data_IF_609605047271
#
_entry.id   IF_609605047271
#
_cell.length_a   1.000
_cell.length_b   1.000
_cell.length_c   1.000
_cell.angle_alpha   90.00
_cell.angle_beta   90.00
_cell.angle_gamma   90.00
#
_symmetry.space_group_name_H-M   'P 1'
#
loop_
_entity.id
_entity.type
_entity.pdbx_description
1 polymer ?
#
# COMPACT_ATOMS: atom_id res chain seq x y z
N UNK A 1 -21.07 -2.91 3.58
CA UNK A 1 -21.84 -2.67 4.90
C UNK A 1 -20.21 -2.16 5.49
N UNK A 2 -21.16 -1.29 7.04
CA UNK A 2 -20.14 -1.39 8.14
C UNK A 2 -20.07 -2.36 8.96
N UNK A 3 -18.72 -2.59 9.56
CA UNK A 3 -18.66 -3.60 10.63
C UNK A 3 -18.49 -2.96 11.50
N UNK A 4 -17.54 -3.16 12.39
CA UNK A 4 -17.23 -2.76 13.93
C UNK A 4 -17.97 -3.05 14.91
N UNK A 5 -17.32 -3.02 16.28
CA UNK A 5 -17.38 -3.10 17.62
C UNK A 5 -19.24 -2.55 17.82
N UNK A 6 -19.85 -3.59 18.26
CA UNK A 6 -21.10 -3.43 18.54
C UNK A 6 -21.27 -2.59 19.85
N UNK A 7 -22.00 -1.41 19.43
CA UNK A 7 -22.78 -0.28 20.65
C UNK A 7 -23.98 -0.79 21.04
N UNK A 8 -24.76 -0.55 20.37
CA UNK A 8 -26.03 -1.12 20.60
C UNK A 8 -26.81 -2.55 19.45
N UNK A 9 -27.01 -3.56 20.42
CA UNK A 9 -27.33 -4.50 19.54
C UNK A 9 -28.91 -4.90 18.54
N UNK A 10 -28.89 -5.12 17.43
CA UNK A 10 -30.09 -4.52 16.64
C UNK A 10 -30.98 -5.54 16.17
N UNK A 11 -30.77 -6.38 17.48
CA UNK A 11 -31.74 -7.77 17.39
C UNK A 11 -32.59 -7.08 19.08
N UNK A 12 -32.44 -6.91 19.33
CA UNK A 12 -33.49 -5.17 20.61
C UNK A 12 -33.07 -3.95 20.02
N UNK A 13 -32.61 -3.54 19.52
CA UNK A 13 -33.30 -1.96 19.19
C UNK A 13 -33.53 -2.37 17.41
N UNK A 14 -34.92 -2.25 17.40
CA UNK A 14 -35.67 -1.82 16.25
C UNK A 14 -36.34 -0.86 15.74
N UNK A 15 -35.89 -0.12 14.96
CA UNK A 15 -36.28 1.47 13.76
C UNK A 15 -36.97 0.91 13.33
N UNK A 16 -38.12 2.21 12.83
CA UNK A 16 -38.96 1.84 11.46
C UNK A 16 -38.24 2.24 10.20
N UNK A 17 -37.06 2.93 10.07
CA UNK A 17 -36.33 2.86 8.92
C UNK A 17 -35.23 3.46 9.09
N UNK A 18 -34.10 3.64 8.13
CA UNK A 18 -32.86 3.29 7.84
C UNK A 18 -32.66 5.00 8.56
N UNK A 19 -33.44 5.89 8.25
CA UNK A 19 -32.74 7.75 8.59
C UNK A 19 -33.10 7.64 10.39
N UNK A 20 -33.93 6.70 10.87
CA UNK A 20 -34.41 6.40 12.59
C UNK A 20 -32.80 5.74 13.12
N UNK A 21 -32.28 5.02 12.44
CA UNK A 21 -31.19 4.24 12.43
C UNK A 21 -30.10 5.06 12.42
N UNK A 22 -29.46 6.17 11.27
CA UNK A 22 -28.92 6.86 11.54
C UNK A 22 -28.80 8.11 12.37
N UNK A 23 -30.07 8.76 12.28
CA UNK A 23 -30.60 9.13 14.10
C UNK A 23 -30.12 8.89 15.22
N UNK A 24 -30.35 7.37 15.61
CA UNK A 24 -30.03 6.83 16.96
C UNK A 24 -28.34 7.14 16.90
N UNK A 25 -28.15 6.55 16.12
CA UNK A 25 -26.24 6.45 16.13
C UNK A 25 -25.87 7.89 16.13
N UNK A 26 -25.85 9.23 15.54
CA UNK A 26 -25.81 10.48 15.72
C UNK A 26 -25.98 10.70 17.38
N UNK A 27 -27.32 10.49 17.98
CA UNK A 27 -27.24 10.65 19.20
C UNK A 27 -26.45 10.00 20.18
N UNK A 28 -25.40 9.22 19.46
CA UNK A 28 -24.78 8.09 20.90
C UNK A 28 -23.12 8.63 20.13
N UNK A 29 -23.20 9.78 19.28
CA UNK A 29 -21.58 9.92 18.71
C UNK A 29 -20.51 10.75 19.75
N UNK A 30 -20.88 10.84 20.87
CA UNK A 30 -20.26 11.80 21.99
C UNK A 30 -20.29 10.68 23.51
N UNK A 31 -20.96 9.21 23.55
CA UNK A 31 -21.38 8.44 23.95
C UNK A 31 -20.26 7.72 24.89
N UNK A 32 -20.35 7.26 26.15
CA UNK A 32 -18.55 6.78 26.92
C UNK A 32 -19.43 5.16 27.32
N UNK A 33 -18.55 4.54 27.22
CA UNK A 33 -17.06 4.47 26.75
C UNK A 33 -16.71 4.46 25.50
N UNK A 34 -18.06 4.04 24.38
CA UNK A 34 -17.84 3.82 22.66
C UNK A 34 -18.93 4.26 22.14
N UNK A 35 -18.58 5.52 21.45
CA UNK A 35 -19.37 6.13 20.66
C UNK A 35 -20.06 5.71 19.46
N UNK A 36 -21.16 5.79 18.69
CA UNK A 36 -21.91 5.27 17.48
C UNK A 36 -20.97 6.10 16.35
N UNK A 37 -20.63 5.74 15.30
CA UNK A 37 -20.17 6.34 14.33
C UNK A 37 -20.18 5.91 12.81
N UNK A 38 -20.61 4.60 13.20
CA UNK A 38 -21.42 3.55 12.09
C UNK A 38 -22.69 3.36 12.48
N UNK A 39 -23.45 2.50 11.26
CA UNK A 39 -24.80 1.95 11.59
C UNK A 39 -25.31 0.87 10.24
N UNK A 40 -25.99 -0.04 10.76
CA UNK A 40 -26.59 -0.97 9.38
C UNK A 40 -27.89 -1.44 10.55
N UNK A 41 -28.54 -1.27 9.32
CA UNK A 41 -30.31 -0.88 9.75
C UNK A 41 -30.44 -2.21 8.47
N UNK A 42 -31.87 -2.89 8.78
CA UNK A 42 -32.53 -4.29 7.96
C UNK A 42 -33.76 -3.57 7.17
N UNK A 43 -33.98 -3.53 6.44
CA UNK A 43 -35.07 -3.11 5.47
C UNK A 43 -35.94 -4.18 5.27
N UNK A 44 -35.31 -5.66 5.02
CA UNK A 44 -35.86 -6.47 4.44
C UNK A 44 -37.01 -7.25 5.19
N UNK A 45 -38.32 -7.20 4.62
CA UNK A 45 -39.36 -8.00 4.97
C UNK A 45 -39.20 -9.65 5.71
N UNK A 46 -38.66 -10.41 5.09
CA UNK A 46 -37.95 -11.68 5.67
C UNK A 46 -36.70 -11.38 6.39
N UNK A 47 -36.10 -10.37 6.93
CA UNK A 47 -35.11 -10.08 7.68
C UNK A 47 -34.16 -10.65 7.69
N UNK A 48 -32.69 -9.87 7.67
CA UNK A 48 -31.21 -9.90 7.36
C UNK A 48 -30.47 -10.75 7.66
N UNK A 49 -29.36 -11.31 7.34
CA UNK A 49 -28.33 -12.46 7.66
C UNK A 49 -29.61 -14.15 7.38
N UNK A 50 -29.98 -14.12 6.85
CA UNK A 50 -30.48 -15.33 6.58
C UNK A 50 -31.65 -15.85 6.87
N UNK A 51 -32.16 -14.34 7.82
CA UNK A 51 -33.78 -14.26 8.27
C UNK A 51 -33.49 -14.28 9.67
N UNK A 52 -31.97 -14.23 10.30
CA UNK A 52 -31.75 -14.17 11.83
C UNK A 52 -31.99 -13.10 12.32
N UNK A 53 -31.52 -12.23 11.18
CA UNK A 53 -31.97 -10.29 12.08
C UNK A 53 -33.26 -10.09 11.35
N UNK A 54 -34.24 -8.96 12.49
CA UNK A 54 -35.53 -8.87 12.37
C UNK A 54 -35.36 -8.25 11.50
N UNK A 55 -36.95 -7.64 10.69
CA UNK A 55 -36.95 -6.52 10.22
C UNK A 55 -36.58 -5.31 11.11
N UNK A 56 -36.17 -3.94 10.79
CA UNK A 56 -36.16 -3.14 11.76
C UNK A 56 -34.86 -3.25 12.19
N UNK A 57 -34.38 -3.97 12.27
CA UNK A 57 -33.07 -4.25 13.20
C UNK A 57 -31.94 -3.33 12.83
N UNK A 58 -31.76 -2.29 13.92
CA UNK A 58 -30.97 -1.25 13.87
C UNK A 58 -29.53 -1.38 15.16
N UNK A 59 -28.26 -1.79 13.84
CA UNK A 59 -26.97 -1.95 14.96
C UNK A 59 -26.33 -0.54 14.72
N UNK A 60 -26.09 -0.04 16.32
CA UNK A 60 -25.07 0.96 16.32
C UNK A 60 -24.20 0.51 16.65
N UNK A 61 -22.95 0.93 15.81
CA UNK A 61 -21.57 0.10 16.01
C UNK A 61 -20.23 1.21 15.98
N UNK A 62 -19.55 0.88 16.66
CA UNK A 62 -18.18 1.85 16.70
C UNK A 62 -16.88 1.48 15.73
N UNK A 63 -16.42 2.24 14.46
CA UNK A 63 -15.15 1.77 13.83
C UNK A 63 -14.28 2.13 14.48
N UNK A 64 -12.79 2.35 13.72
CA UNK A 64 -11.95 2.78 14.42
C UNK A 64 -11.86 3.81 13.01
N UNK A 65 -12.06 3.44 11.74
CA UNK A 65 -12.24 3.77 10.51
C UNK A 65 -13.59 4.41 9.48
N UNK A 66 -14.83 4.95 10.26
CA UNK A 66 -15.99 4.94 9.77
C UNK A 66 -16.24 5.15 8.66
N UNK A 67 -15.08 6.04 7.82
CA UNK A 67 -14.80 5.99 6.51
C UNK A 67 -14.64 5.22 5.47
N UNK A 68 -14.63 3.87 6.25
CA UNK A 68 -13.84 2.37 5.27
C UNK A 68 -14.82 1.28 5.46
N UNK A 69 -15.76 1.19 4.22
CA UNK A 69 -16.79 -0.34 5.07
C UNK A 69 -15.77 -1.17 5.10
N UNK A 70 -16.22 -2.04 5.65
CA UNK A 70 -15.38 -3.36 6.33
C UNK A 70 -16.10 -4.58 5.81
N UNK A 71 -17.13 -4.60 5.91
CA UNK A 71 -18.12 -5.96 5.29
C UNK A 71 -18.04 -6.22 3.89
N UNK A 72 -18.22 -7.38 3.32
CA UNK A 72 -18.75 -7.78 1.82
C UNK A 72 -18.88 -6.48 1.43
N UNK A 73 -18.55 -6.55 0.00
CA UNK A 73 -19.06 -5.42 -1.08
C UNK A 73 -20.66 -5.80 -1.52
N UNK A 74 -20.81 -4.71 -1.78
CA UNK A 74 -22.12 -4.28 -2.99
C UNK A 74 -22.69 -5.47 -3.78
N UNK A 75 -22.45 -6.73 -3.21
CA UNK A 75 -23.18 -8.31 -3.40
C UNK A 75 -24.64 -8.07 -4.00
N UNK A 76 -25.33 -8.54 -4.87
CA UNK A 76 -26.54 -8.73 -5.23
C UNK A 76 -27.87 -8.94 -3.83
N UNK A 77 -27.14 -9.57 -3.44
CA UNK A 77 -27.49 -10.39 -2.31
C UNK A 77 -28.00 -9.53 -0.85
N UNK A 78 -26.65 -8.81 -0.52
CA UNK A 78 -26.64 -7.97 0.61
C UNK A 78 -28.28 -7.33 0.92
N UNK A 79 -28.85 -7.47 2.18
CA UNK A 79 -30.23 -7.01 2.33
C UNK A 79 -29.97 -5.72 3.31
N UNK A 80 -28.66 -5.54 3.82
CA UNK A 80 -28.12 -4.21 4.57
C UNK A 80 -28.42 -2.96 3.96
N UNK A 81 -28.76 -1.90 4.58
CA UNK A 81 -28.65 -0.51 4.41
C UNK A 81 -27.94 0.31 5.22
N UNK A 82 -26.76 0.44 5.25
CA UNK A 82 -25.56 1.47 5.94
C UNK A 82 -25.05 2.67 6.15
N UNK A 83 -24.75 2.85 6.88
CA UNK A 83 -24.26 4.40 6.68
C UNK A 83 -23.10 4.76 7.71
N UNK A 84 -22.53 6.25 7.28
CA UNK A 84 -20.90 6.40 8.30
C UNK A 84 -21.37 7.46 8.40
N UNK A 85 -21.05 8.18 10.00
CA UNK A 85 -21.05 9.43 10.54
C UNK A 85 -19.77 10.17 10.01
N UNK A 86 -18.43 9.51 9.83
CA UNK A 86 -17.66 10.34 8.67
C UNK A 86 -17.62 11.32 7.96
N UNK A 87 -17.74 12.67 8.32
CA UNK A 87 -17.67 13.42 6.55
C UNK A 87 -17.41 13.06 5.46
N UNK A 88 -18.12 13.28 4.69
CA UNK A 88 -17.47 13.18 3.11
C UNK A 88 -16.30 13.27 2.83
N UNK A 89 -15.56 12.86 2.44
CA UNK A 89 -14.43 13.40 1.63
C UNK A 89 -14.87 14.36 0.37
N UNK A 90 -13.46 15.43 0.40
CA UNK A 90 -13.54 16.35 -0.63
C UNK A 90 -13.43 15.74 -1.90
N UNK A 91 -14.54 15.56 -2.64
CA UNK A 91 -14.09 14.60 -3.84
C UNK A 91 -14.41 16.03 -5.16
N UNK A 92 -13.80 17.02 -4.77
CA UNK A 92 -14.02 18.51 -5.71
C UNK A 92 -12.82 18.32 -6.84
N UNK A 93 -12.29 17.67 -8.05
CA UNK A 93 -11.44 17.58 -9.21
C UNK A 93 -11.41 15.95 -9.26
N UNK A 94 -12.29 14.76 -8.56
CA UNK A 94 -11.64 13.48 -8.42
C UNK A 94 -11.99 12.41 -9.75
N UNK A 95 -12.28 12.99 -11.11
CA UNK A 95 -13.08 12.06 -11.70
C UNK A 95 -12.19 12.51 -13.00
N UNK A 96 -11.81 11.58 -13.96
CA UNK A 96 -11.17 11.53 -15.53
C UNK A 96 -9.86 12.24 -15.18
N UNK A 97 -8.95 13.03 -16.37
CA UNK A 97 -7.59 13.24 -15.73
C UNK A 97 -6.88 14.17 -15.26
N UNK A 98 -8.04 14.61 -14.14
CA UNK A 98 -7.51 15.41 -13.24
C UNK A 98 -6.88 14.35 -11.68
N UNK A 99 -7.81 12.89 -12.03
CA UNK A 99 -7.45 12.27 -10.98
C UNK A 99 -5.56 11.51 -10.97
N UNK A 100 -5.40 11.81 -12.20
CA UNK A 100 -4.09 11.34 -12.60
C UNK A 100 -3.15 11.18 -11.65
N UNK A 101 -2.31 9.97 -11.46
CA UNK A 101 -1.36 9.91 -10.40
C UNK A 101 0.31 9.64 -11.29
N UNK A 102 1.35 9.87 -10.15
CA UNK A 102 2.23 10.08 -10.77
C UNK A 102 3.08 8.48 -10.35
N UNK A 103 3.58 7.84 -11.05
CA UNK A 103 4.92 7.04 -9.95
C UNK A 103 6.12 7.33 -9.61
N UNK A 104 6.26 7.38 -8.53
CA UNK A 104 7.73 7.95 -7.69
C UNK A 104 8.29 6.50 -7.18
N UNK A 105 9.41 6.04 -7.74
CA UNK A 105 10.35 4.72 -7.46
C UNK A 105 11.63 5.17 -6.96
N UNK A 106 12.22 4.75 -6.41
CA UNK A 106 13.70 5.13 -5.22
C UNK A 106 14.14 4.00 -5.87
N UNK A 107 15.62 4.38 -5.85
CA UNK A 107 16.56 2.98 -6.76
C UNK A 107 18.07 3.41 -6.27
N UNK A 108 19.17 2.58 -6.09
CA UNK A 108 20.41 3.34 -6.05
C UNK A 108 20.90 2.46 -7.25
N UNK A 109 22.15 2.46 -7.75
CA UNK A 109 22.53 2.24 -9.22
C UNK A 109 23.03 0.75 -8.80
N UNK A 110 22.47 -0.14 -8.51
CA UNK A 110 22.85 -1.63 -8.77
C UNK A 110 22.14 -2.68 -9.24
N UNK A 111 22.25 -3.64 -9.52
CA UNK A 111 21.79 -5.22 -10.32
C UNK A 111 20.88 -5.30 -10.09
N UNK A 112 20.70 -5.40 -8.84
CA UNK A 112 19.45 -6.30 -7.70
C UNK A 112 18.43 -5.23 -8.33
N UNK A 113 18.11 -3.85 -8.05
CA UNK A 113 17.42 -3.27 -8.65
C UNK A 113 17.05 -2.43 -9.36
N UNK A 114 17.99 -2.58 -10.32
CA UNK A 114 18.24 -2.64 -11.64
C UNK A 114 17.30 -3.16 -12.61
N UNK A 115 17.16 -4.56 -12.74
CA UNK A 115 16.29 -5.63 -13.26
C UNK A 115 14.79 -5.57 -12.95
N UNK A 116 14.51 -5.47 -11.34
CA UNK A 116 13.47 -5.30 -10.46
C UNK A 116 12.80 -3.73 -11.02
N UNK A 117 13.20 -2.96 -11.28
CA UNK A 117 12.58 -1.61 -11.76
C UNK A 117 12.18 -1.32 -13.23
N UNK A 118 13.33 -2.12 -14.22
CA UNK A 118 12.78 -2.35 -15.52
C UNK A 118 11.74 -3.00 -16.07
N UNK A 119 11.92 -4.37 -14.97
CA UNK A 119 10.71 -5.01 -15.11
C UNK A 119 9.05 -4.75 -14.93
N UNK A 120 9.23 -3.38 -13.23
CA UNK A 120 8.33 -2.55 -12.85
C UNK A 120 8.34 -1.74 -14.26
N UNK A 121 8.79 -1.02 -14.94
CA UNK A 121 8.93 0.13 -15.57
C UNK A 121 7.66 -0.78 -17.09
N UNK A 122 8.18 -2.11 -17.87
CA UNK A 122 7.97 -2.33 -18.41
C UNK A 122 6.55 -2.53 -18.32
N UNK A 123 5.74 -3.05 -16.88
CA UNK A 123 4.70 -3.93 -16.91
C UNK A 123 3.67 -2.23 -16.68
N UNK A 124 4.42 -1.56 -16.13
CA UNK A 124 3.43 0.22 -15.68
C UNK A 124 3.32 0.27 -17.36
N UNK A 125 4.20 0.40 -17.99
CA UNK A 125 3.79 1.24 -19.56
C UNK A 125 2.46 0.60 -20.19
N UNK A 126 2.73 -0.87 -20.11
CA UNK A 126 1.73 -1.77 -20.58
C UNK A 126 0.18 -2.25 -20.22
N UNK A 127 0.28 -1.91 -18.92
CA UNK A 127 -1.26 -1.45 -18.53
C UNK A 127 -1.58 -0.05 -18.54
N UNK A 128 -0.58 0.64 -18.86
CA UNK A 128 -1.09 2.42 -18.78
C UNK A 128 -1.49 2.30 -20.15
N UNK A 129 -0.76 1.90 -21.30
CA UNK A 129 -1.65 1.64 -22.47
C UNK A 129 -3.18 0.77 -22.72
N UNK A 130 -3.48 0.80 -22.12
CA UNK A 130 -5.07 0.21 -21.88
C UNK A 130 -5.72 0.85 -20.91
N UNK A 131 -5.14 1.95 -20.61
CA UNK A 131 -6.51 2.79 -20.64
C UNK A 131 -6.88 3.70 -21.82
N UNK A 132 -7.88 4.46 -21.06
CA UNK A 132 -8.59 5.34 -22.54
C UNK A 132 -7.55 6.69 -21.99
N UNK A 133 -7.46 7.15 -23.37
CA UNK A 133 -5.89 8.38 -23.12
C UNK A 133 -6.88 9.66 -22.64
N UNK A 134 -8.30 9.62 -22.60
CA UNK A 134 -8.37 10.84 -22.37
C UNK A 134 -9.08 10.60 -20.53
N UNK A 135 -9.47 9.33 -20.24
CA UNK A 135 -10.19 9.19 -18.60
C UNK A 135 -9.14 8.29 -17.38
N UNK A 136 -7.66 8.05 -18.71
CA UNK A 136 -6.87 7.06 -17.92
C UNK A 136 -5.98 7.66 -16.86
N UNK A 137 -5.87 7.25 -15.92
CA UNK A 137 -5.21 7.66 -14.24
C UNK A 137 -3.89 7.33 -14.26
N UNK A 138 -3.09 6.41 -15.14
CA UNK A 138 -1.72 6.43 -14.70
C UNK A 138 -0.85 7.58 -15.74
N UNK A 139 -0.29 8.29 -14.83
CA UNK A 139 0.43 9.43 -15.17
C UNK A 139 1.92 9.34 -15.77
N UNK A 140 2.55 10.43 -15.37
CA UNK A 140 4.09 9.90 -15.13
C UNK A 140 4.84 8.96 -14.40
N UNK A 141 6.00 8.74 -14.95
CA UNK A 141 6.71 8.02 -14.16
C UNK A 141 7.90 8.40 -13.65
N UNK A 142 8.57 8.11 -12.55
CA UNK A 142 9.86 8.96 -12.04
C UNK A 142 10.32 7.97 -11.29
N UNK A 143 11.99 7.70 -11.67
CA UNK A 143 13.07 6.92 -10.54
C UNK A 143 13.71 8.19 -10.07
N UNK A 144 13.63 7.94 -8.82
CA UNK A 144 14.59 8.81 -8.19
C UNK A 144 15.95 7.86 -7.64
N UNK A 145 17.17 7.73 -8.47
CA UNK A 145 18.04 7.42 -8.37
C UNK A 145 19.06 8.11 -7.04
N UNK A 146 19.31 7.45 -6.26
CA UNK A 146 19.68 8.11 -5.04
C UNK A 146 21.12 7.32 -5.48
N UNK A 147 21.99 7.65 -6.01
CA UNK A 147 22.77 7.06 -6.79
C UNK A 147 24.07 7.45 -7.71
N UNK A 148 25.32 7.47 -8.21
CA UNK A 148 25.56 7.87 -9.40
C UNK A 148 24.99 7.39 -10.44
N UNK A 149 24.69 8.45 -11.50
CA UNK A 149 24.05 8.32 -12.76
C UNK A 149 24.60 6.66 -13.39
N UNK A 150 23.12 6.45 -14.19
CA UNK A 150 23.21 4.52 -14.76
C UNK A 150 22.59 5.03 -16.09
N UNK A 151 22.99 3.76 -17.22
CA UNK A 151 22.56 3.81 -18.39
C UNK A 151 21.41 3.49 -18.41
N UNK A 152 20.11 3.32 -17.42
CA UNK A 152 18.91 3.33 -17.35
C UNK A 152 18.31 4.43 -17.73
N UNK A 153 18.79 5.88 -17.59
CA UNK A 153 18.38 6.92 -17.28
C UNK A 153 17.81 7.31 -18.91
N UNK A 154 18.31 6.38 -20.09
CA UNK A 154 17.74 6.72 -21.18
C UNK A 154 16.61 5.30 -21.36
N UNK A 155 16.28 4.81 -20.91
CA UNK A 155 14.77 3.70 -20.90
C UNK A 155 14.10 4.53 -19.64
N UNK A 156 14.25 5.06 -18.56
CA UNK A 156 12.98 5.43 -17.09
C UNK A 156 13.57 6.46 -16.78
N UNK A 157 12.38 7.49 -17.06
CA UNK A 157 12.48 8.92 -16.66
C UNK A 157 13.31 9.07 -15.22
N UNK A 158 14.36 9.77 -14.89
CA UNK A 158 15.19 9.27 -13.90
C UNK A 158 15.62 10.82 -13.28
N UNK A 159 15.38 11.33 -11.84
CA UNK A 159 15.78 12.46 -11.10
C UNK A 159 17.27 11.71 -10.41
N UNK A 160 18.31 12.27 -10.94
CA UNK A 160 19.37 11.88 -9.38
C UNK A 160 19.41 12.95 -8.57
N UNK A 161 19.36 12.26 -7.74
CA UNK A 161 19.68 12.76 -5.97
C UNK A 161 20.73 12.52 -4.99
N UNK A 162 21.05 13.19 -4.09
CA UNK A 162 22.37 12.79 -3.32
C UNK A 162 21.99 11.39 -2.20
N UNK A 163 22.76 10.49 -2.11
CA UNK A 163 22.80 9.73 -1.26
C UNK A 163 22.94 9.61 0.00
N UNK A 164 22.62 9.07 1.50
CA UNK A 164 22.42 9.70 2.82
C UNK A 164 23.80 9.43 2.84
N UNK A 165 24.99 10.74 3.17
CA UNK A 165 25.92 10.32 4.05
C UNK A 165 26.81 8.70 4.76
N UNK A 166 25.44 8.93 5.61
CA UNK A 166 26.14 7.86 6.63
C UNK A 166 24.53 6.91 6.64
N UNK A 167 24.40 6.12 6.17
CA UNK A 167 23.40 4.96 6.24
C UNK A 167 23.20 4.29 7.33
N UNK A 168 24.73 3.44 8.28
CA UNK A 168 24.27 3.18 9.24
C UNK A 168 24.39 1.94 9.52
N UNK A 169 24.59 1.27 7.58
CA UNK A 169 24.50 -0.34 7.43
C UNK A 169 22.78 -0.53 6.86
N UNK A 170 22.45 0.35 6.65
CA UNK A 170 20.81 -0.27 6.08
C UNK A 170 20.73 0.89 5.32
N UNK A 171 20.55 0.52 4.25
CA UNK A 171 20.66 1.41 2.56
C UNK A 171 19.06 1.73 2.32
N UNK A 172 18.43 1.55 2.98
CA UNK A 172 16.73 1.57 3.10
C UNK A 172 16.60 3.25 3.38
N UNK A 173 17.81 3.44 4.59
CA UNK A 173 17.70 4.99 5.26
C UNK A 173 18.05 6.15 3.81
N UNK A 174 18.15 6.19 2.79
CA UNK A 174 18.49 6.57 1.56
C UNK A 174 16.74 7.27 0.71
N UNK A 175 15.93 6.20 1.11
CA UNK A 175 14.61 6.60 0.76
C UNK A 175 13.85 7.60 1.11
N UNK A 176 13.29 7.56 2.30
CA UNK A 176 13.32 8.90 2.68
C UNK A 176 13.89 10.57 2.41
N UNK A 177 15.84 10.34 2.30
CA UNK A 177 16.43 11.16 1.53
C UNK A 177 15.65 11.43 0.27
N UNK A 178 15.75 10.34 -0.43
CA UNK A 178 15.45 10.68 -1.88
C UNK A 178 14.06 11.56 -2.17
N UNK A 179 12.93 11.03 -1.24
CA UNK A 179 11.53 11.83 -1.23
C UNK A 179 11.23 13.26 -1.03
N UNK A 180 12.56 13.51 0.19
CA UNK A 180 12.73 15.07 0.58
C UNK A 180 13.60 15.43 -1.05
N UNK A 181 14.65 14.70 -1.38
CA UNK A 181 15.40 15.70 -2.46
C UNK A 181 14.59 15.32 -3.50
N UNK A 182 13.35 14.64 -4.07
CA UNK A 182 12.72 14.57 -4.95
C UNK A 182 11.95 16.13 -4.87
N UNK A 183 11.52 16.47 -3.97
CA UNK A 183 10.73 17.67 -4.18
C UNK A 183 12.07 19.45 -3.87
N UNK A 184 13.07 19.10 -3.89
CA UNK A 184 14.23 19.91 -3.61
C UNK A 184 14.87 20.14 -4.90
N UNK A 185 15.42 19.31 -5.93
CA UNK A 185 16.35 18.56 -6.75
C UNK A 185 15.64 18.23 -8.22
N UNK A 186 14.30 17.57 -8.23
CA UNK A 186 13.73 16.87 -9.23
C UNK A 186 12.48 17.91 -9.97
N UNK A 187 12.92 17.94 -11.53
CA UNK A 187 11.68 18.60 -11.94
C UNK A 187 10.24 18.45 -11.41
N UNK A 188 9.43 19.61 -11.21
CA UNK A 188 8.30 19.33 -11.00
C UNK A 188 7.34 18.48 -11.64
N UNK A 189 6.47 17.48 -11.55
CA UNK A 189 5.68 16.65 -11.97
C UNK A 189 4.25 17.10 -12.20
N UNK A 190 3.80 17.23 -13.69
CA UNK A 190 1.99 17.63 -13.72
C UNK A 190 1.27 17.15 -12.83
N UNK A 191 1.02 15.74 -12.44
CA UNK A 191 0.05 15.39 -12.01
C UNK A 191 0.14 15.62 -9.81
N UNK A 192 -1.11 15.76 -9.86
CA UNK A 192 -0.87 16.22 -7.97
C UNK A 192 -1.08 14.87 -7.15
N UNK A 193 -1.10 13.70 -7.58
CA UNK A 193 -1.17 12.56 -7.03
C UNK A 193 -0.24 11.64 -7.15
N UNK A 194 0.71 11.16 -5.89
CA UNK A 194 1.73 10.06 -6.23
C UNK A 194 1.35 8.73 -5.94
N UNK A 195 1.54 8.13 -6.74
CA UNK A 195 2.15 6.91 -6.50
C UNK A 195 3.48 6.11 -5.32
N UNK A 196 3.84 6.28 -4.74
CA UNK A 196 4.87 5.87 -4.16
C UNK A 196 5.36 4.37 -4.15
N UNK A 197 6.24 3.61 -4.94
CA UNK A 197 6.25 2.34 -5.37
C UNK A 197 7.98 2.19 -4.98
N UNK A 198 8.16 0.35 -5.08
CA UNK A 198 9.21 -0.67 -4.73
C UNK A 198 9.46 -1.36 -6.34
N UNK A 199 10.48 -1.14 -6.83
CA UNK A 199 11.10 -1.48 -7.86
C UNK A 199 10.76 -2.88 -7.91
N UNK A 200 10.20 -3.59 -6.99
CA UNK A 200 9.98 -4.77 -7.11
C UNK A 200 8.59 -5.63 -6.97
N UNK A 201 7.60 -4.14 -8.10
CA UNK A 201 6.43 -4.18 -8.35
C UNK A 201 6.13 -4.06 -9.44
N UNK A 202 4.70 -5.30 -9.61
CA UNK A 202 4.70 -5.25 -11.04
C UNK A 202 2.95 -5.05 -10.84
N UNK A 203 2.38 -4.29 -12.22
CA UNK A 203 1.42 -3.82 -12.41
C UNK A 203 0.11 -5.22 -12.73
N UNK A 204 -0.58 -5.67 -12.47
CA UNK A 204 -1.31 -7.37 -13.03
C UNK A 204 -2.21 -7.01 -13.91
N UNK A 205 -3.23 -5.40 -13.85
CA UNK A 205 -4.09 -4.78 -14.63
C UNK A 205 -3.74 -3.13 -14.62
N UNK A 206 -4.96 -2.49 -15.39
CA UNK A 206 -4.62 -1.03 -15.61
C UNK A 206 -5.22 -0.60 -14.20
N UNK A 207 -4.48 0.60 -13.44
CA UNK A 207 -4.68 0.55 -11.89
C UNK A 207 -5.19 2.46 -12.01
N UNK A 208 -6.37 2.36 -11.00
CA UNK A 208 -6.72 4.09 -11.22
C UNK A 208 -6.20 4.50 -9.66
N UNK A 209 -6.14 5.80 -9.43
CA UNK A 209 -6.22 6.37 -8.20
C UNK A 209 -7.37 6.39 -7.25
N UNK A 210 -6.83 5.31 -6.09
CA UNK A 210 -7.54 4.93 -5.55
C UNK A 210 -7.70 5.75 -3.74
N UNK A 211 -7.22 6.86 -3.78
CA UNK A 211 -7.61 7.67 -3.07
C UNK A 211 -8.86 8.49 -2.94
N UNK A 212 -9.27 8.80 -2.26
CA UNK A 212 -11.12 9.69 -1.87
C UNK A 212 -10.70 10.79 -1.46
N UNK A 213 -11.21 11.97 -2.05
CA UNK A 213 -10.84 13.16 -1.18
C UNK A 213 -9.60 13.71 -1.50
N UNK A 214 -8.70 14.20 -0.77
CA UNK A 214 -7.54 14.15 0.07
C UNK A 214 -6.35 12.90 0.40
N UNK A 215 -7.60 12.01 0.70
CA UNK A 215 -7.00 10.64 1.73
C UNK A 215 -6.68 10.28 1.30
N UNK A 216 -5.06 10.11 1.58
CA UNK A 216 -4.28 8.92 1.16
C UNK A 216 -4.79 7.25 0.76
N UNK A 217 -4.60 6.74 0.01
CA UNK A 217 -4.67 5.03 0.30
C UNK A 217 -3.44 4.73 0.06
N UNK A 218 -3.55 3.69 0.95
CA UNK A 218 -2.00 2.74 1.33
C UNK A 218 -2.52 1.32 1.17
N UNK A 219 -1.49 0.20 1.68
CA UNK A 219 -1.58 -1.57 1.77
C UNK A 219 -1.45 -1.44 3.32
N UNK A 220 -2.38 -1.97 3.88
CA UNK A 220 -1.75 -2.69 5.36
C UNK A 220 -0.91 -3.15 5.13
N UNK A 221 0.22 -3.02 6.35
CA UNK A 221 1.25 -4.21 6.35
C UNK A 221 0.77 -4.97 8.00
N UNK A 222 0.90 -6.03 7.96
CA UNK A 222 0.35 -6.73 9.46
C UNK A 222 0.95 -6.88 10.65
N UNK A 223 2.66 -6.26 10.05
CA UNK A 223 3.80 -6.18 11.54
C UNK A 223 4.39 -5.45 11.43
N UNK A 224 3.08 -4.06 10.83
CA UNK A 224 3.67 -2.69 11.92
C UNK A 224 2.56 -2.19 12.35
N UNK A 225 2.68 -2.40 14.14
CA UNK A 225 1.33 -2.37 14.65
C UNK A 225 2.16 -1.69 16.09
N UNK A 226 1.99 -0.24 15.77
CA UNK A 226 2.02 0.81 16.97
C UNK A 226 1.80 1.01 18.18
N UNK A 227 0.80 0.03 18.44
CA UNK A 227 0.18 -0.24 19.60
C UNK A 227 0.67 -0.86 20.07
N UNK A 228 1.96 -1.90 19.61
CA UNK A 228 2.34 -2.51 20.72
C UNK A 228 3.72 -2.69 21.24
N UNK A 229 4.26 -1.50 20.57
CA UNK A 229 5.30 -0.55 21.24
C UNK A 229 5.07 0.94 21.65
N UNK A 230 4.24 0.99 22.57
CA UNK A 230 3.98 2.12 23.17
C UNK A 230 4.80 3.05 23.72
N UNK A 231 5.76 2.57 24.38
CA UNK A 231 7.23 3.27 24.67
C UNK A 231 7.86 3.93 23.40
N UNK A 232 8.10 2.64 22.51
CA UNK A 232 8.82 3.61 21.49
C UNK A 232 8.44 4.37 20.15
N UNK A 233 7.35 4.29 20.46
CA UNK A 233 6.45 5.16 19.39
C UNK A 233 6.20 6.43 20.33
N UNK A 234 6.13 6.43 21.20
CA UNK A 234 6.03 7.78 21.81
C UNK A 234 7.12 8.43 22.01
N UNK A 235 8.70 7.58 22.03
CA UNK A 235 10.04 8.47 22.26
C UNK A 235 10.50 9.33 20.67
N UNK A 236 9.71 8.45 19.65
CA UNK A 236 9.46 9.34 18.26
C UNK A 236 8.98 10.55 18.08
N UNK A 237 7.85 11.06 18.95
CA UNK A 237 7.02 11.76 18.96
C UNK A 237 7.21 13.19 18.78
N UNK A 238 8.32 13.72 19.37
CA UNK A 238 8.69 14.94 19.95
C UNK A 238 8.24 15.58 20.84
N UNK A 239 7.66 16.99 21.02
CA UNK A 239 6.86 17.36 21.83
C UNK A 239 5.28 16.89 21.77
N UNK A 240 4.88 15.78 20.67
CA UNK A 240 3.90 15.66 20.55
C UNK A 240 2.99 14.58 21.58
N UNK A 241 2.09 14.98 22.74
CA UNK A 241 1.87 13.74 23.67
C UNK A 241 0.63 13.34 22.85
N UNK A 242 0.92 11.57 22.99
CA UNK A 242 -0.29 10.50 22.33
C UNK A 242 -0.40 9.59 23.79
N UNK A 243 -1.51 9.26 23.35
CA UNK A 243 -2.65 8.35 23.93
C UNK A 243 -2.98 7.15 23.59
N UNK A 244 -3.17 5.60 24.51
CA UNK A 244 -3.12 4.68 23.68
C UNK A 244 -4.33 4.42 23.21
N UNK A 245 -5.28 5.53 22.63
CA UNK A 245 -6.21 5.48 21.60
C UNK A 245 -5.69 6.04 20.62
N UNK A 246 -4.47 6.84 20.47
CA UNK A 246 -3.80 7.52 19.27
C UNK A 246 -2.98 6.28 18.78
N UNK A 247 -2.29 5.77 19.43
CA UNK A 247 -1.62 4.53 18.88
C UNK A 247 -2.33 3.22 18.42
N UNK A 248 -3.67 3.07 19.00
CA UNK A 248 -4.58 1.97 18.51
C UNK A 248 -5.11 2.46 17.06
N UNK A 249 -5.20 4.27 16.56
CA UNK A 249 -5.54 5.09 15.75
C UNK A 249 -4.72 5.06 14.44
N UNK A 250 -3.34 5.27 14.77
CA UNK A 250 -2.23 4.83 13.90
C UNK A 250 -2.26 3.94 12.97
N UNK A 251 -2.26 4.02 11.31
CA UNK A 251 -1.83 3.49 10.41
C UNK A 251 -1.05 2.60 10.29
N UNK A 252 -1.36 1.00 10.20
CA UNK A 252 -0.19 0.04 10.29
C UNK A 252 -0.11 -0.08 8.70
N UNK A 253 1.15 0.92 8.63
CA UNK A 253 0.91 1.39 6.88
C UNK A 253 2.85 1.06 6.82
N UNK A 254 3.56 1.55 5.60
CA UNK A 254 4.80 1.91 5.19
C UNK A 254 4.68 2.94 4.07
N UNK A 255 6.18 2.95 3.32
CA UNK A 255 5.92 4.29 2.58
C UNK A 255 5.52 3.85 1.40
N UNK A 256 5.61 2.42 0.91
CA UNK A 256 5.09 2.00 -0.43
C UNK A 256 4.27 0.54 -0.08
N UNK A 257 3.37 0.20 -0.77
CA UNK A 257 2.61 0.99 -2.06
C UNK A 257 1.42 2.42 -1.32
N UNK A 258 1.96 3.67 -1.75
CA UNK A 258 0.70 4.65 -0.62
C UNK A 258 0.46 5.58 -2.17
N UNK A 259 -0.61 5.73 -2.17
CA UNK A 259 -1.11 7.43 -3.09
C UNK A 259 -1.51 8.12 -2.23
N UNK A 260 -0.60 9.29 -2.14
CA UNK A 260 -0.97 10.67 -1.75
C UNK A 260 -0.87 11.64 -2.50
N UNK A 261 -1.45 12.85 -2.16
CA UNK A 261 -1.22 14.32 -2.86
C UNK A 261 0.23 14.60 -2.69
N UNK A 262 1.01 15.19 -3.92
CA UNK A 262 2.23 15.42 -4.03
C UNK A 262 2.66 16.83 -2.54
N UNK A 263 1.36 17.66 -1.89
CA UNK A 263 1.71 18.16 -1.10
C UNK A 263 1.78 17.53 0.56
N UNK A 264 0.87 16.89 0.51
CA UNK A 264 1.03 15.75 1.77
C UNK A 264 2.53 15.54 1.40
N UNK A 265 3.10 14.90 0.97
CA UNK A 265 4.49 13.82 0.78
C UNK A 265 5.15 14.81 0.84
N UNK A 266 5.00 16.17 0.04
CA UNK A 266 6.30 17.54 0.46
C UNK A 266 6.24 17.78 2.10
N UNK A 267 4.97 17.50 2.30
CA UNK A 267 5.10 17.86 3.90
C UNK A 267 5.73 16.52 5.23
N UNK A 268 5.44 15.80 4.87
CA UNK A 268 5.87 14.52 5.49
C UNK A 268 7.28 14.19 5.13
N UNK A 269 7.51 14.12 3.67
CA UNK A 269 9.40 13.83 3.42
C UNK A 269 10.32 14.26 4.60
N UNK A 270 10.38 15.34 5.02
CA UNK A 270 11.68 16.11 5.92
C UNK A 270 11.06 15.30 7.25
N UNK A 271 10.20 15.26 7.82
CA UNK A 271 9.65 14.53 8.91
C UNK A 271 10.29 12.99 9.10
N UNK A 272 9.85 12.18 8.11
CA UNK A 272 9.95 10.77 8.00
C UNK A 272 11.54 10.55 7.55
N UNK A 273 12.16 11.00 7.08
CA UNK A 273 13.47 11.36 7.29
C UNK A 273 14.35 11.69 8.63
N UNK A 274 14.00 12.39 9.03
CA UNK A 274 14.46 13.00 10.37
C UNK A 274 13.93 11.74 11.41
N UNK A 275 12.96 11.31 11.69
CA UNK A 275 12.28 10.77 12.57
C UNK A 275 13.21 8.94 11.62
N UNK A 276 13.43 8.60 10.98
CA UNK A 276 13.59 7.54 10.64
C UNK A 276 15.41 7.42 10.81
N UNK A 277 16.08 8.27 10.59
CA UNK A 277 17.29 8.91 11.27
C UNK A 277 17.65 8.51 12.68
N UNK A 278 16.70 9.23 13.25
CA UNK A 278 16.66 9.03 15.02
C UNK A 278 16.66 7.55 15.32
N UNK A 279 15.49 7.08 14.86
CA UNK A 279 15.02 5.44 15.07
C UNK A 279 16.17 4.65 14.73
N UNK A 280 17.40 4.94 13.60
CA UNK A 280 18.01 4.21 13.14
C UNK A 280 19.13 3.70 14.37
N UNK A 281 19.31 5.67 14.85
CA UNK A 281 20.51 5.62 15.92
C UNK A 281 19.87 5.28 17.54
N UNK A 282 18.74 5.13 17.68
CA UNK A 282 18.46 4.28 18.66
C UNK A 282 18.33 2.87 18.83
N UNK A 283 19.52 2.37 19.93
CA UNK A 283 19.51 0.71 19.61
C UNK A 283 18.54 -0.34 19.87
N UNK A 284 17.73 0.54 20.61
CA UNK A 284 16.64 -0.31 21.04
C UNK A 284 15.42 -0.57 20.38
N UNK A 285 15.25 0.92 19.10
CA UNK A 285 14.26 0.64 18.12
C UNK A 285 14.88 -0.02 17.15
N UNK A 286 16.50 0.71 16.76
CA UNK A 286 17.10 -0.05 15.73
C UNK A 286 17.10 -1.75 15.70
N UNK A 287 17.51 -2.04 17.32
CA UNK A 287 16.90 -3.76 17.19
C UNK A 287 15.48 -4.43 17.28
N UNK A 288 14.78 -3.91 17.63
CA UNK A 288 13.50 -3.91 17.71
C UNK A 288 12.76 -3.67 16.20
N UNK A 289 12.60 -2.97 15.61
CA UNK A 289 11.61 -2.75 14.31
C UNK A 289 12.71 -2.97 13.38
N UNK A 290 14.53 -3.20 13.18
CA UNK A 290 15.33 -4.05 12.57
C UNK A 290 14.76 -3.35 10.61
N UNK A 291 14.37 -4.29 9.94
CA UNK A 291 14.56 -3.95 8.71
C UNK A 291 13.11 -3.29 8.03
N UNK A 292 11.83 -3.09 9.19
CA UNK A 292 10.75 -2.21 9.11
C UNK A 292 10.92 -1.31 9.40
N UNK A 293 12.10 -0.60 10.16
CA UNK A 293 12.46 1.24 10.81
C UNK A 293 11.53 2.15 9.82
N UNK A 294 12.14 1.55 9.15
CA UNK A 294 11.75 2.95 7.99
C UNK A 294 10.30 3.20 8.21
N UNK A 295 9.56 1.92 7.53
CA UNK A 295 8.01 2.01 7.59
C UNK A 295 7.50 1.82 9.06
N UNK A 296 8.14 1.71 10.01
CA UNK A 296 7.64 2.90 11.70
C UNK A 296 7.68 4.10 11.01
N UNK A 297 9.04 4.88 10.60
CA UNK A 297 9.26 6.45 10.49
C UNK A 297 8.23 7.20 9.52
N UNK A 298 7.72 6.51 8.60
CA UNK A 298 6.65 6.93 7.70
C UNK A 298 5.51 6.91 8.49
N UNK A 299 5.46 5.96 9.30
CA UNK A 299 4.05 5.97 10.13
C UNK A 299 4.11 6.91 11.15
N UNK A 300 5.04 7.26 11.89
CA UNK A 300 5.35 8.27 12.74
C UNK A 300 4.89 9.90 12.40
N UNK A 301 5.25 9.94 11.01
CA UNK A 301 5.86 11.02 10.22
C UNK A 301 4.18 11.33 9.69
N UNK A 302 3.69 10.20 9.17
CA UNK A 302 2.27 10.44 8.53
C UNK A 302 1.37 11.07 9.92
N UNK A 303 1.78 10.53 10.86
CA UNK A 303 0.65 10.85 12.35
C UNK A 303 0.75 12.33 12.79
N UNK A 304 2.39 12.35 12.52
CA UNK A 304 2.93 13.77 13.26
C UNK A 304 2.30 15.18 11.82
N UNK A 305 2.31 14.57 10.50
CA UNK A 305 1.69 15.45 9.85
C UNK A 305 0.07 15.68 10.32
N UNK A 306 -0.38 14.95 10.57
CA UNK A 306 -1.96 14.60 10.37
C UNK A 306 -2.25 13.90 9.27
N UNK A 307 -1.97 13.21 8.86
CA UNK A 307 -2.10 12.24 7.68
C UNK A 307 -2.68 10.80 7.89
N UNK A 308 -3.63 10.80 7.21
CA UNK A 308 -4.11 9.41 7.68
C UNK A 308 -4.33 9.04 6.27
N UNK A 309 -4.43 7.29 6.48
CA UNK A 309 -4.53 6.79 5.32
C UNK A 309 -6.21 5.55 5.05
N UNK A 310 -6.65 5.68 4.16
CA UNK A 310 -7.23 4.57 3.93
C UNK A 310 -6.78 3.34 3.53
N UNK A 311 -7.03 2.01 4.52
CA UNK A 311 -6.58 1.06 4.26
C UNK A 311 -7.10 0.21 3.20
N UNK A 312 -6.32 -0.22 1.60
CA UNK A 312 -6.48 -0.76 0.58
C UNK A 312 -5.74 -2.13 0.90
N UNK A 313 -6.08 -3.22 1.42
CA UNK A 313 -5.84 -4.80 1.73
C UNK A 313 -5.70 -5.63 0.26
N UNK A 314 -6.42 -5.21 -0.94
CA UNK A 314 -6.80 -5.13 -2.20
C UNK A 314 -5.07 -4.84 -2.93
N UNK A 315 -4.85 -3.67 -2.70
CA UNK A 315 -3.60 -2.94 -3.53
C UNK A 315 -2.22 -3.60 -3.83
N UNK A 316 -2.02 -4.29 -2.81
CA UNK A 316 -1.21 -5.47 -3.25
C UNK A 316 -1.16 -6.57 -2.91
N UNK A 317 -0.55 -7.98 -3.48
CA UNK A 317 -0.26 -9.20 -3.29
C UNK A 317 1.41 -9.76 -2.99
N UNK A 318 1.23 -10.62 -1.99
CA UNK A 318 2.29 -10.87 -1.15
C UNK A 318 2.39 -12.22 -1.63
N UNK A 319 3.10 -13.23 -2.82
CA UNK A 319 3.31 -14.34 -3.44
C UNK A 319 4.06 -14.79 -2.20
N UNK A 320 4.61 -15.96 -1.77
CA UNK A 320 3.47 -17.16 -2.25
C UNK A 320 2.28 -17.19 -1.11
N UNK A 321 2.14 -15.72 -0.42
CA UNK A 321 0.81 -15.83 0.46
C UNK A 321 -0.64 -16.16 -0.38
N UNK A 322 -0.18 -14.77 -1.18
CA UNK A 322 -1.48 -14.61 -1.68
C UNK A 322 -1.39 -15.42 -2.98
N UNK A 323 -2.37 -16.10 -3.67
CA UNK A 323 -2.97 -16.83 -4.83
C UNK A 323 -3.19 -16.20 -6.28
N UNK A 324 -4.38 -15.46 -6.00
CA UNK A 324 -5.24 -15.43 -7.26
C UNK A 324 -4.99 -14.00 -7.39
N UNK A 325 -4.16 -13.66 -9.09
CA UNK A 325 -4.17 -12.85 -9.78
C UNK A 325 -5.35 -11.61 -9.19
N UNK A 326 -6.54 -12.24 -9.51
CA UNK A 326 -8.12 -11.25 -10.19
C UNK A 326 -8.82 -10.47 -8.75
N UNK A 327 -7.91 -10.16 -7.76
CA UNK A 327 -8.03 -10.01 -6.49
C UNK A 327 -7.22 -9.02 -5.96
N UNK A 328 -6.16 -8.35 -6.56
CA UNK A 328 -5.37 -7.40 -6.75
C UNK A 328 -4.75 -6.40 -7.70
N UNK A 329 -4.21 -5.12 -7.73
CA UNK A 329 -3.81 -4.23 -8.17
C UNK A 329 -2.15 -4.58 -8.64
N UNK A 330 -1.25 -4.57 -7.67
CA UNK A 330 -0.22 -4.74 -8.03
C UNK A 330 0.53 -5.69 -7.16
N UNK A 331 1.61 -6.64 -7.79
CA UNK A 331 2.32 -7.97 -7.04
C UNK A 331 3.17 -7.52 -6.52
N UNK A 332 3.85 -8.28 -5.24
CA UNK A 332 5.20 -7.21 -4.71
C UNK A 332 5.69 -8.60 -4.51
N UNK A 333 6.65 -9.39 -5.41
CA UNK A 333 7.72 -9.97 -5.23
C UNK A 333 8.76 -10.23 -4.07
N UNK A 334 8.78 -9.83 -2.78
CA UNK A 334 9.65 -9.85 -2.00
C UNK A 334 10.08 -11.18 -1.53
N UNK A 335 8.85 -11.96 -1.45
CA UNK A 335 9.40 -13.17 -0.56
C UNK A 335 9.81 -14.35 -1.59
N UNK A 336 10.72 -15.34 -0.78
CA UNK A 336 11.05 -16.53 -1.78
C UNK A 336 9.63 -17.47 -1.94
N UNK A 337 9.59 -17.58 -3.75
CA UNK A 337 8.28 -19.12 -3.91
C UNK A 337 9.46 -20.28 -4.43
N UNK A 338 9.51 -20.73 -2.92
CA UNK A 338 10.08 -22.19 -3.11
C UNK A 338 9.09 -23.71 -2.95
N UNK A 339 8.99 -24.45 -3.60
CA UNK A 339 8.28 -25.40 -4.30
C UNK A 339 9.14 -26.77 -4.71
N UNK A 340 7.88 -28.14 -3.90
CA UNK A 340 8.87 -29.12 -4.52
C UNK A 340 8.15 -29.50 -6.38
N UNK A 341 8.28 -30.91 -6.76
CA UNK A 341 8.33 -30.92 -8.30
C UNK A 341 7.01 -31.17 -8.78
N UNK A 342 5.96 -31.44 -7.20
CA UNK A 342 4.65 -31.42 -7.41
C UNK A 342 4.09 -30.42 -7.27
N UNK A 343 4.46 -29.49 -6.58
CA UNK A 343 4.25 -27.93 -6.96
C UNK A 343 3.68 -27.58 -5.13
N UNK A 344 4.35 -28.44 -4.06
CA UNK A 344 3.60 -28.26 -3.30
C UNK A 344 4.42 -27.09 -2.44
N UNK A 345 4.00 -26.38 -1.29
CA UNK A 345 4.90 -25.23 -1.27
C UNK A 345 5.66 -25.14 0.02
N UNK A 346 6.41 -24.88 0.23
CA UNK A 346 7.85 -25.38 1.32
C UNK A 346 8.38 -24.05 1.51
N UNK A 347 7.95 -23.74 2.30
CA UNK A 347 7.95 -22.47 3.31
C UNK A 347 9.48 -22.77 4.48
N UNK A 348 10.21 -21.81 4.31
CA UNK A 348 11.48 -22.14 5.24
C UNK A 348 12.48 -23.21 4.76
N UNK A 349 12.27 -23.64 3.69
CA UNK A 349 13.32 -24.86 2.62
C UNK A 349 13.43 -24.09 1.41
N UNK A 350 14.54 -24.43 0.84
CA UNK A 350 14.71 -24.22 -0.80
C UNK A 350 14.12 -25.06 -1.74
N UNK A 351 13.16 -24.96 -2.14
CA UNK A 351 12.17 -26.01 -3.63
C UNK A 351 13.33 -26.42 -4.22
N UNK A 352 12.58 -27.59 -4.61
CA UNK A 352 12.98 -28.10 -6.15
C UNK A 352 13.03 -26.92 -7.35
N UNK A 353 11.99 -26.35 -7.14
CA UNK A 353 11.59 -25.17 -7.92
C UNK A 353 11.47 -24.02 -6.58
N UNK A 354 12.36 -22.72 -7.82
CA UNK A 354 12.54 -21.46 -6.91
C UNK A 354 12.49 -20.31 -7.52
N UNK A 355 11.66 -19.66 -7.27
CA UNK A 355 11.62 -17.95 -7.28
C UNK A 355 12.65 -17.17 -6.51
N UNK A 356 13.43 -16.84 -6.22
CA UNK A 356 14.15 -15.18 -5.08
C UNK A 356 14.72 -14.17 -5.55
N UNK A 357 14.09 -13.23 -5.77
CA UNK A 357 15.16 -11.81 -6.29
C UNK A 357 16.40 -12.39 -5.74
N UNK A 358 16.81 -12.60 -4.39
CA UNK A 358 17.88 -12.38 -3.69
C UNK A 358 18.79 -13.69 -4.52
N UNK A 359 18.18 -14.19 -5.36
CA UNK A 359 19.12 -15.22 -6.61
C UNK A 359 20.40 -14.28 -7.69
N UNK A 360 19.97 -12.97 -7.51
CA UNK A 360 20.11 -11.97 -8.72
C UNK A 360 20.59 -10.92 -7.81
N UNK A 361 21.07 -10.91 -7.21
CA UNK A 361 21.60 -9.96 -6.87
C UNK A 361 23.24 -9.38 -7.71
N UNK A 362 23.79 -9.69 -7.81
CA UNK A 362 24.80 -8.98 -9.20
C UNK A 362 24.45 -9.16 -10.39
N UNK A 363 22.96 -9.34 -10.89
CA UNK A 363 22.65 -9.45 -12.44
C UNK A 363 21.25 -9.48 -12.49
N UNK A 364 21.00 -9.06 -13.56
CA UNK A 364 19.76 -9.98 -13.79
C UNK A 364 19.14 -11.29 -13.75
N UNK A 365 17.95 -11.82 -13.66
CA UNK A 365 18.02 -13.41 -14.24
C UNK A 365 17.90 -13.36 -15.30
N UNK A 366 18.44 -15.05 -15.54
CA UNK A 366 18.60 -15.51 -16.86
C UNK A 366 17.47 -15.56 -17.74
N UNK A 367 16.97 -14.81 -19.09
CA UNK A 367 15.72 -15.29 -20.06
C UNK A 367 15.61 -16.69 -19.49
N UNK A 368 13.88 -16.71 -19.74
CA UNK A 368 13.31 -17.91 -19.79
C UNK A 368 13.54 -18.64 -18.88
N UNK A 369 13.51 -18.02 -17.40
CA UNK A 369 13.44 -18.54 -16.35
C UNK A 369 12.52 -19.99 -16.61
N UNK A 370 12.64 -21.09 -15.52
CA UNK A 370 11.87 -22.30 -15.83
C UNK A 370 10.34 -21.95 -15.24
N UNK A 371 9.30 -22.52 -15.44
CA UNK A 371 8.43 -22.10 -14.95
C UNK A 371 7.97 -23.49 -14.08
N UNK A 372 6.75 -22.48 -13.10
CA UNK A 372 6.65 -23.36 -11.71
C UNK A 372 6.08 -24.47 -12.64
N UNK A 373 6.18 -25.96 -11.12
CA UNK A 373 5.77 -27.04 -11.73
C UNK A 373 4.08 -26.80 -11.84
N UNK A 374 3.51 -27.76 -12.41
CA UNK A 374 2.57 -28.32 -13.04
C UNK A 374 1.43 -27.45 -12.09
N UNK A 375 1.37 -28.53 -11.13
CA UNK A 375 0.81 -29.15 -10.12
C UNK A 375 0.33 -27.98 -8.76
N UNK A 376 1.50 -26.76 -9.42
CA UNK A 376 1.56 -26.23 -8.28
C UNK A 376 0.33 -24.51 -8.16
N UNK A 377 -0.05 -24.29 -7.05
CA UNK A 377 -1.55 -24.13 -6.43
C UNK A 377 -1.18 -22.95 -6.38
N UNK A 378 -0.68 -21.00 -7.78
CA UNK A 378 -0.61 -20.45 -7.23
C UNK A 378 -0.40 -19.21 -8.23
N UNK A 379 -1.53 -18.45 -8.43
CA UNK A 379 -1.74 -17.96 -10.41
C UNK A 379 -0.77 -16.64 -9.57
N UNK A 380 -0.41 -15.84 -9.03
CA UNK A 380 0.52 -14.95 -8.71
C UNK A 380 1.79 -15.01 -9.00
N UNK A 381 2.14 -16.09 -8.42
CA UNK A 381 3.41 -17.19 -9.00
C UNK A 381 3.91 -17.38 -10.22
N UNK A 382 2.91 -17.96 -10.94
CA UNK A 382 3.09 -18.07 -12.55
C UNK A 382 3.35 -16.74 -13.40
N UNK A 383 2.55 -15.89 -12.99
CA UNK A 383 2.44 -14.69 -13.20
C UNK A 383 3.71 -13.78 -13.25
N UNK A 384 4.36 -14.12 -11.94
CA UNK A 384 5.41 -13.29 -12.01
C UNK A 384 6.88 -13.74 -12.77
N UNK A 385 7.02 -15.07 -13.05
CA UNK A 385 7.85 -15.60 -13.80
C UNK A 385 7.76 -15.54 -15.22
N UNK A 386 6.18 -15.57 -15.56
CA UNK A 386 5.67 -15.59 -16.97
C UNK A 386 5.99 -13.33 -17.08
N UNK A 387 5.46 -12.86 -16.24
CA UNK A 387 6.03 -11.66 -16.40
C UNK A 387 7.44 -10.86 -16.74
N UNK A 388 8.37 -11.51 -15.87
CA UNK A 388 9.87 -11.70 -15.90
C UNK A 388 10.97 -12.40 -17.34
N UNK A 389 9.98 -12.88 -17.91
CA UNK A 389 10.28 -14.11 -19.09
C UNK A 389 9.75 -12.98 -20.35
N UNK A 390 8.72 -12.33 -20.14
CA UNK A 390 8.16 -11.19 -21.34
C UNK A 390 8.92 -10.03 -21.24
N UNK A 391 9.13 -9.78 -20.03
CA UNK A 391 10.10 -8.45 -19.58
C UNK A 391 11.16 -8.30 -20.18
N UNK A 392 12.22 -9.76 -19.73
CA UNK A 392 13.64 -10.03 -20.28
C UNK A 392 13.57 -10.76 -21.98
N UNK A 393 12.52 -10.90 -22.26
CA UNK A 393 12.46 -10.98 -23.79
C UNK A 393 12.17 -9.83 -24.84
N UNK A 394 11.68 -8.61 -24.30
CA UNK A 394 11.36 -7.68 -24.27
C UNK A 394 12.42 -6.53 -24.43
N UNK A 395 13.27 -6.30 -23.33
CA UNK A 395 14.12 -5.43 -22.99
C UNK A 395 15.67 -5.83 -23.96
N UNK A 396 16.15 -4.83 -24.69
CA UNK A 396 17.36 -4.61 -25.00
C UNK A 396 18.64 -4.89 -23.72
N UNK A 397 19.34 -5.16 -24.15
CA UNK A 397 20.46 -5.96 -23.00
C UNK A 397 19.92 -6.17 -21.83
N UNK A 398 19.27 -7.13 -21.49
CA UNK A 398 18.83 -7.67 -20.19
C UNK A 398 20.28 -7.87 -19.38
N UNK A 399 21.05 -8.31 -20.12
CA UNK A 399 22.18 -8.87 -19.21
C UNK A 399 23.17 -7.69 -19.05
N UNK A 400 22.82 -6.88 -19.03
CA UNK A 400 23.86 -5.47 -18.53
C UNK A 400 22.54 -4.50 -17.68
N UNK A 401 22.19 -5.10 -17.15
CA UNK A 401 20.57 -4.01 -16.01
C UNK A 401 20.91 -2.80 -15.47
N UNK A 402 22.18 -2.60 -15.58
CA UNK A 402 22.59 -1.28 -15.01
C UNK A 402 22.75 -0.34 -16.25
N UNK A 403 22.79 -0.80 -17.58
CA UNK A 403 23.65 -0.45 -18.49
C UNK A 403 24.84 0.64 -18.75
N UNK A 404 25.66 0.16 -18.13
CA UNK A 404 26.85 0.57 -17.65
C UNK A 404 28.18 0.05 -18.89
N UNK A 405 27.71 -0.97 -19.31
CA UNK A 405 28.60 -1.46 -20.51
C UNK A 405 28.52 -0.79 -22.01
N UNK A 406 27.26 0.17 -21.98
CA UNK A 406 27.13 0.71 -23.31
C UNK A 406 28.20 2.25 -23.69
#
# INVERSE_FOLDING_TARGET
EYGGDVVKWGTTHLVENARACHDACAAMRDATPRPCNVWVFCPAAGGCAGGREPRGACWLKHQPRPENPTGPADAPDNPWTSGSMAAPADVRGERGVHKRFHVVVTTNANPYQAWQVRTMHYWYLKQKAKQDPRDGQMGGFTRVLHDQPDGLMDEIPTCVVDRLDDEMGFVVLSRPNAFKQFFEKCPEIEEDYILMAEPDHLYLRPLDNLMNGRTPAAFPFFYIEPAKFPTLVRRFMGDVTITDADLAAMDPIGSSPVFIHKDDLRKIAPTWHDVTVKIKRDPEANKEWGWVLEMYGYTIASWLSGVRHDLRPKLQAQPPWDKSVSDFYILHFTYGNDYDLDGTFTPGKMGKWRFDKRTWTQGAPEKNLTRPPAGMDNELVRFLVDAVNEASASLPHWDDPTGMKR
#
